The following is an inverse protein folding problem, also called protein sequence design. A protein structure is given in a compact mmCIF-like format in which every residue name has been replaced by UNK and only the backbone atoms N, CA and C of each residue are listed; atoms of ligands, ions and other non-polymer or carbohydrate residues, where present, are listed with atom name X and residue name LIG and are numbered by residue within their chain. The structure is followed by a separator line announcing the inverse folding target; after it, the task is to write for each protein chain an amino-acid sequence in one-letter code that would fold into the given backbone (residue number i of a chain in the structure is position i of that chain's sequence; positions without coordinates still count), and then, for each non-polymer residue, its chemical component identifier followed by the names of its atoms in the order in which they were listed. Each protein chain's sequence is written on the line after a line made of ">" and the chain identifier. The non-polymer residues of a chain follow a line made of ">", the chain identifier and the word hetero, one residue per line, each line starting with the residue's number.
data_IF_836783004524
#
_entry.id   IF_836783004524
#
_cell.length_a   1.000
_cell.length_b   1.000
_cell.length_c   1.000
_cell.angle_alpha   90.00
_cell.angle_beta   90.00
_cell.angle_gamma   90.00
#
_symmetry.space_group_name_H-M   'P 1'
#
loop_
_entity.id
_entity.type
_entity.pdbx_description
1 polymer ?
#
# COMPACT_ATOMS: atom_id res chain seq x y z
N UNK A 1 22.16 -8.55 11.39
CA UNK A 1 23.42 -8.86 10.40
C UNK A 1 23.44 -7.60 9.37
N UNK A 2 22.74 -6.42 9.27
CA UNK A 2 23.31 -5.50 8.05
C UNK A 2 23.49 -4.09 9.20
N UNK A 3 22.81 -3.91 10.53
CA UNK A 3 23.06 -3.02 11.25
C UNK A 3 21.91 -1.70 10.89
N UNK A 4 21.15 -2.21 9.68
CA UNK A 4 20.53 -1.00 9.20
C UNK A 4 19.20 -1.03 10.25
N UNK A 5 18.53 0.00 11.29
CA UNK A 5 17.20 -0.11 11.40
C UNK A 5 16.02 -0.30 10.66
N UNK A 6 15.38 -1.05 11.04
CA UNK A 6 14.19 -1.82 10.25
C UNK A 6 12.93 -0.94 9.87
N UNK A 7 12.76 -0.13 11.14
CA UNK A 7 12.53 1.24 10.35
C UNK A 7 11.81 2.00 8.98
N UNK A 8 13.35 2.35 8.76
CA UNK A 8 13.95 2.62 7.02
C UNK A 8 13.33 1.90 6.27
N UNK A 9 13.48 1.00 6.03
CA UNK A 9 13.32 0.03 4.61
C UNK A 9 11.70 -0.65 5.05
N UNK A 10 11.07 -0.58 5.93
CA UNK A 10 9.67 -1.14 6.28
C UNK A 10 8.77 -0.11 6.16
N UNK A 11 9.05 1.47 6.58
CA UNK A 11 8.06 2.24 6.69
C UNK A 11 8.16 2.95 5.17
N UNK A 12 9.30 2.91 4.53
CA UNK A 12 9.24 3.28 2.65
C UNK A 12 8.38 2.05 2.26
N UNK A 13 8.80 0.62 2.26
CA UNK A 13 8.08 -0.65 1.80
C UNK A 13 6.95 -0.41 1.85
N UNK A 14 6.29 -0.20 3.07
CA UNK A 14 4.58 0.14 3.05
C UNK A 14 4.14 1.34 2.52
N UNK A 15 4.66 2.54 2.65
CA UNK A 15 4.17 3.10 2.05
C UNK A 15 3.95 3.67 0.10
N UNK A 16 5.69 3.06 -0.31
CA UNK A 16 5.77 3.16 -1.58
C UNK A 16 5.05 1.54 -2.31
N UNK A 17 4.44 0.66 -1.91
CA UNK A 17 2.93 -0.06 -2.17
C UNK A 17 2.13 0.15 -2.21
N UNK A 18 1.49 1.26 -1.44
CA UNK A 18 0.09 2.03 -1.47
C UNK A 18 0.31 3.13 -2.49
N UNK A 19 1.71 3.63 -2.66
CA UNK A 19 1.92 4.70 -4.05
C UNK A 19 1.56 4.18 -5.15
N UNK A 20 2.38 2.54 -4.89
CA UNK A 20 2.47 2.15 -6.12
C UNK A 20 0.75 1.51 -7.07
N UNK A 21 0.15 1.15 -6.06
CA UNK A 21 -1.53 1.22 -6.85
C UNK A 21 -1.68 1.97 -7.54
N UNK A 22 -1.34 3.33 -7.50
CA UNK A 22 -2.05 4.50 -8.15
C UNK A 22 -1.32 4.15 -9.20
N UNK A 23 -0.14 3.28 -9.40
CA UNK A 23 0.77 3.39 -11.05
C UNK A 23 0.46 1.99 -11.51
N UNK A 24 -0.34 1.27 -10.68
CA UNK A 24 -0.50 -0.23 -11.25
C UNK A 24 -1.62 0.14 -12.40
N UNK A 25 -1.46 -0.65 -13.16
CA UNK A 25 -2.45 -0.87 -14.45
C UNK A 25 -3.93 -1.71 -14.05
N UNK A 26 -3.78 -2.69 -13.59
CA UNK A 26 -4.99 -3.30 -13.35
C UNK A 26 -5.41 -3.05 -11.47
N UNK A 27 -5.16 -2.13 -11.01
CA UNK A 27 -5.19 -1.47 -9.66
C UNK A 27 -7.33 -0.75 -10.06
N UNK A 28 -7.73 -1.26 -9.34
CA UNK A 28 -9.45 -0.65 -9.24
C UNK A 28 -9.54 0.79 -9.60
N UNK A 29 -8.28 1.44 -8.61
CA UNK A 29 -8.48 2.97 -8.29
C UNK A 29 -7.72 3.53 -9.93
N UNK A 30 -7.20 2.86 -10.59
CA UNK A 30 -6.47 3.09 -11.44
C UNK A 30 -7.62 3.42 -12.88
N UNK A 31 -8.01 2.15 -12.79
CA UNK A 31 -9.38 1.40 -13.71
C UNK A 31 -10.09 2.80 -13.89
N UNK A 32 -10.67 3.22 -12.34
CA UNK A 32 -11.65 4.67 -12.16
C UNK A 32 -10.94 5.79 -12.47
N UNK A 33 -10.32 5.54 -11.95
CA UNK A 33 -9.49 6.99 -12.48
C UNK A 33 -9.20 7.25 -14.31
N UNK A 34 -9.27 6.48 -14.99
CA UNK A 34 -9.45 6.07 -16.48
C UNK A 34 -10.64 6.64 -16.91
N UNK A 35 -11.69 5.89 -16.45
CA UNK A 35 -12.98 6.42 -16.61
C UNK A 35 -13.86 7.80 -16.44
N UNK A 36 -13.12 8.35 -15.37
CA UNK A 36 -13.02 10.18 -15.40
C UNK A 36 -12.93 10.75 -16.15
N UNK A 37 -11.33 10.49 -16.61
CA UNK A 37 -10.44 11.55 -16.97
C UNK A 37 -10.35 10.97 -18.16
N UNK A 38 -10.55 9.82 -18.61
CA UNK A 38 -10.80 9.19 -20.02
C UNK A 38 -11.78 10.31 -21.01
N UNK A 39 -12.83 10.95 -20.78
CA UNK A 39 -13.89 11.55 -21.40
C UNK A 39 -12.98 13.77 -21.58
N UNK A 40 -11.90 13.71 -20.24
CA UNK A 40 -11.43 14.67 -20.54
C UNK A 40 -10.11 14.62 -21.52
N UNK A 41 -9.76 13.72 -22.30
CA UNK A 41 -8.64 13.71 -23.03
C UNK A 41 -7.40 12.78 -22.92
N UNK A 42 -7.63 12.46 -21.77
CA UNK A 42 -6.52 11.80 -20.96
C UNK A 42 -6.31 10.24 -21.48
N UNK A 43 -5.46 9.73 -21.82
CA UNK A 43 -5.27 8.03 -22.67
C UNK A 43 -4.98 7.51 -21.81
N UNK A 44 -5.69 6.08 -21.32
CA UNK A 44 -5.14 5.35 -20.35
C UNK A 44 -3.56 4.95 -20.10
N UNK A 45 -3.12 4.67 -21.31
CA UNK A 45 -1.10 5.05 -21.58
C UNK A 45 -0.55 5.85 -20.97
N UNK A 46 -1.18 7.39 -20.98
CA UNK A 46 -0.90 8.66 -21.02
C UNK A 46 -0.75 8.66 -19.24
N UNK A 47 -2.29 8.55 -18.72
CA UNK A 47 -2.49 8.26 -17.14
C UNK A 47 -1.05 6.69 -16.50
N UNK A 48 -1.45 6.06 -16.31
CA UNK A 48 -0.22 4.98 -16.48
C UNK A 48 1.05 6.01 -16.25
N UNK A 49 1.58 5.94 -17.29
CA UNK A 49 2.74 6.69 -17.36
C UNK A 49 3.43 8.01 -16.50
N UNK A 50 2.08 9.23 -16.39
CA UNK A 50 2.56 9.71 -15.35
C UNK A 50 2.58 9.33 -14.07
N UNK A 51 1.53 8.32 -13.64
CA UNK A 51 1.26 7.86 -12.13
C UNK A 51 2.38 6.84 -11.90
N UNK A 52 3.34 6.32 -12.72
CA UNK A 52 4.44 5.08 -12.42
C UNK A 52 5.56 6.89 -12.21
N UNK A 53 5.53 7.83 -13.13
CA UNK A 53 6.89 8.50 -13.04
C UNK A 53 7.13 9.41 -11.62
N UNK A 54 5.18 9.54 -11.59
CA UNK A 54 5.24 10.58 -10.20
C UNK A 54 4.94 10.11 -8.94
N UNK A 55 4.85 8.42 -8.92
CA UNK A 55 4.76 7.39 -8.12
C UNK A 55 6.08 6.97 -7.77
N UNK A 56 7.02 7.13 -8.66
CA UNK A 56 8.61 6.54 -8.58
C UNK A 56 8.99 7.64 -7.69
N UNK A 57 9.29 9.04 -8.23
CA UNK A 57 9.90 10.13 -7.86
C UNK A 57 9.26 9.84 -6.16
N UNK A 58 8.69 9.97 -5.90
CA UNK A 58 8.02 10.28 -4.22
C UNK A 58 8.33 9.62 -3.85
N UNK A 59 7.92 7.72 -4.18
CA UNK A 59 8.70 6.81 -3.43
C UNK A 59 10.04 7.11 -3.53
N UNK A 60 11.02 7.34 -4.03
CA UNK A 60 12.45 7.91 -3.92
C UNK A 60 13.14 8.94 -3.18
N UNK A 61 12.10 10.20 -3.18
CA UNK A 61 12.45 10.69 -2.33
C UNK A 61 12.14 10.49 -0.78
N UNK A 62 11.17 9.89 -0.74
CA UNK A 62 10.74 9.25 0.33
C UNK A 62 11.35 8.17 0.87
N UNK A 63 12.40 7.34 0.06
CA UNK A 63 12.93 6.99 0.52
C UNK A 63 14.07 7.26 1.47
N UNK A 64 14.64 8.16 0.48
CA UNK A 64 15.89 8.70 1.07
C UNK A 64 15.29 9.88 2.57
N UNK A 65 14.39 10.10 2.45
CA UNK A 65 14.09 10.69 3.80
C UNK A 65 14.17 9.83 5.32
N UNK A 66 13.59 8.72 4.49
CA UNK A 66 13.17 7.82 5.81
C UNK A 66 14.67 6.78 5.81
N UNK A 67 15.59 7.06 5.07
CA UNK A 67 17.10 6.62 5.38
C UNK A 67 17.68 7.04 6.67
N UNK A 68 17.21 8.71 6.73
CA UNK A 68 17.61 9.65 7.90
C UNK A 68 17.15 9.48 9.14
N UNK A 69 16.17 8.94 9.16
CA UNK A 69 14.84 8.96 10.08
C UNK A 69 15.21 8.01 11.19
N UNK A 70 15.37 8.61 12.54
CA UNK A 70 15.94 8.00 13.82
C UNK A 70 17.41 7.57 13.74
N UNK A 71 17.69 7.32 15.17
CA UNK A 71 19.17 7.03 15.11
C UNK A 71 19.73 5.36 14.92
N UNK A 72 20.79 5.06 14.72
CA UNK A 72 21.38 3.99 14.02
C UNK A 72 20.51 2.93 15.22
N UNK A 73 21.11 2.06 14.73
CA UNK A 73 19.86 0.23 15.00
C UNK A 73 20.81 0.21 16.93
N UNK A 74 22.22 0.18 16.74
CA UNK A 74 22.59 0.40 18.06
C UNK A 74 22.64 1.05 18.79
N UNK A 75 22.05 1.91 18.76
CA UNK A 75 22.22 3.26 19.73
C UNK A 75 20.34 3.59 19.91
N UNK A 76 19.61 2.12 19.77
CA UNK A 76 17.95 2.49 19.90
C UNK A 76 17.81 1.96 21.15
N UNK A 77 16.98 2.93 22.03
CA UNK A 77 17.03 2.21 23.59
C UNK A 77 15.86 0.94 23.59
N UNK A 78 15.05 0.63 22.64
CA UNK A 78 13.71 0.41 22.70
C UNK A 78 14.50 -1.26 22.16
N UNK A 79 15.42 -1.39 21.09
CA UNK A 79 15.98 -1.83 20.80
C UNK A 79 16.92 -2.98 22.16
N UNK A 80 17.74 -2.12 22.25
CA UNK A 80 18.81 -2.32 23.24
C UNK A 80 18.02 -3.26 24.87
N UNK A 81 17.08 -2.45 24.98
CA UNK A 81 15.72 -3.13 25.74
C UNK A 81 15.45 -4.97 25.45
N UNK A 82 15.20 -4.95 24.43
CA UNK A 82 14.60 -6.06 24.32
C UNK A 82 15.40 -6.77 23.48
N UNK A 83 16.89 -6.70 23.36
CA UNK A 83 17.96 -7.35 23.21
C UNK A 83 18.27 -8.38 24.38
N UNK A 84 18.53 -7.46 25.52
CA UNK A 84 18.77 -7.25 27.02
C UNK A 84 17.49 -8.25 27.34
N UNK A 85 16.56 -8.37 27.33
CA UNK A 85 15.48 -8.95 27.87
C UNK A 85 15.63 -10.31 26.61
N UNK A 86 16.47 -10.67 25.64
CA UNK A 86 16.47 -12.22 24.78
C UNK A 86 15.14 -12.00 23.65
N UNK A 87 14.59 -10.74 23.63
CA UNK A 87 13.19 -11.15 22.80
C UNK A 87 13.39 -10.90 21.45
N UNK A 88 15.28 -10.29 21.46
CA UNK A 88 15.53 -10.05 19.51
C UNK A 88 17.15 -11.04 19.93
N UNK A 89 17.24 -11.96 18.88
CA UNK A 89 18.44 -12.82 18.83
C UNK A 89 19.07 -11.89 17.87
N UNK A 90 20.30 -11.80 18.20
CA UNK A 90 21.33 -11.43 17.45
C UNK A 90 21.73 -12.23 16.59
N UNK A 91 21.25 -11.91 14.99
CA UNK A 91 21.75 -12.43 14.00
C UNK A 91 22.55 -12.67 13.15
N UNK A 92 23.93 -13.70 13.57
CA UNK A 92 25.47 -12.65 12.83
C UNK A 92 25.00 -13.23 11.28
N UNK A 93 26.38 -13.48 10.60
CA UNK A 93 26.18 -13.40 8.79
C UNK A 93 26.08 -15.09 9.26
N UNK A 94 25.14 -15.45 9.50
CA UNK A 94 24.83 -17.52 9.31
C UNK A 94 24.55 -17.58 7.49
N UNK A 95 25.22 -18.79 7.63
CA UNK A 95 25.17 -19.85 6.32
C UNK A 95 23.24 -19.90 6.35
N UNK A 96 22.36 -19.60 5.34
CA UNK A 96 21.31 -19.80 5.68
C UNK A 96 21.52 -21.78 5.18
N UNK A 97 20.95 -22.57 5.79
CA UNK A 97 20.49 -23.88 4.96
C UNK A 97 19.72 -23.94 3.92
N UNK A 98 19.79 -23.75 2.93
CA UNK A 98 18.57 -23.39 2.08
C UNK A 98 17.83 -25.40 2.19
N UNK A 99 16.30 -25.14 2.57
CA UNK A 99 15.87 -26.49 1.94
C UNK A 99 15.56 -27.28 0.67
N UNK A 100 15.89 -28.35 0.38
CA UNK A 100 15.87 -28.65 -0.90
C UNK A 100 14.71 -28.25 -1.67
N UNK A 101 13.37 -28.36 -1.43
CA UNK A 101 12.41 -27.67 -2.32
C UNK A 101 12.19 -26.29 -2.19
N UNK A 102 13.17 -25.65 -1.95
CA UNK A 102 13.24 -23.80 -1.57
C UNK A 102 12.83 -23.40 -2.87
N UNK A 103 14.05 -23.62 -3.47
CA UNK A 103 13.51 -23.13 -5.11
C UNK A 103 12.63 -22.94 -5.83
N UNK A 104 12.16 -24.58 -5.64
CA UNK A 104 10.85 -25.22 -6.38
C UNK A 104 9.70 -24.43 -5.92
N UNK A 105 9.74 -24.24 -4.30
CA UNK A 105 8.70 -23.47 -4.00
C UNK A 105 8.29 -22.07 -4.63
N UNK A 106 9.48 -21.41 -4.52
CA UNK A 106 9.31 -20.09 -5.15
C UNK A 106 9.25 -20.19 -6.12
N UNK A 107 9.97 -20.62 -7.35
CA UNK A 107 9.12 -20.31 -8.56
C UNK A 107 7.54 -20.68 -9.08
N UNK A 108 7.07 -21.93 -8.14
CA UNK A 108 5.85 -21.97 -7.85
C UNK A 108 5.18 -20.60 -7.74
N UNK A 109 5.57 -20.41 -6.58
CA UNK A 109 4.98 -19.08 -5.95
C UNK A 109 4.72 -17.85 -6.87
N UNK A 110 6.29 -17.90 -7.60
CA UNK A 110 6.23 -16.61 -8.86
C UNK A 110 5.46 -16.87 -9.75
N UNK A 111 5.56 -18.26 -10.54
CA UNK A 111 4.50 -18.19 -11.46
C UNK A 111 3.09 -18.35 -11.36
N UNK A 112 2.17 -18.48 -9.99
CA UNK A 112 1.39 -18.10 -9.58
C UNK A 112 0.99 -16.49 -9.30
N UNK A 113 2.07 -15.68 -9.00
CA UNK A 113 1.72 -14.09 -9.04
C UNK A 113 1.72 -14.09 -10.51
N UNK A 114 2.18 -14.64 -11.51
CA UNK A 114 2.07 -14.30 -12.90
C UNK A 114 1.04 -14.53 -13.33
N UNK A 115 0.17 -15.88 -12.94
CA UNK A 115 -1.30 -16.06 -13.25
C UNK A 115 -1.81 -15.15 -12.70
N UNK A 116 -2.06 -14.84 -11.62
CA UNK A 116 -2.81 -13.87 -11.41
C UNK A 116 -2.78 -12.83 -12.01
N UNK A 117 -1.77 -11.74 -11.91
CA UNK A 117 -1.74 -10.75 -12.80
C UNK A 117 -2.30 -10.69 -14.42
N UNK A 118 -1.71 -11.76 -15.28
CA UNK A 118 -2.53 -12.30 -16.41
C UNK A 118 -3.77 -11.92 -16.59
N UNK A 119 -4.31 -12.81 -15.19
CA UNK A 119 -5.74 -13.13 -15.36
C UNK A 119 -6.70 -12.10 -14.91
N UNK A 120 -6.07 -11.01 -14.22
CA UNK A 120 -6.59 -9.64 -13.67
C UNK A 120 -6.46 -8.90 -14.54
N UNK A 121 -5.40 -8.87 -15.55
CA UNK A 121 -5.40 -8.05 -16.45
C UNK A 121 -6.11 -8.53 -17.90
N UNK A 122 -6.75 -9.44 -17.79
CA UNK A 122 -7.82 -10.17 -18.97
C UNK A 122 -8.97 -9.93 -18.84
N UNK A 123 -9.42 -10.00 -17.13
CA UNK A 123 -11.04 -9.39 -17.06
C UNK A 123 -10.88 -8.13 -16.59
N UNK A 124 -10.16 -7.37 -17.02
CA UNK A 124 -10.23 -5.75 -16.23
C UNK A 124 -11.38 -4.63 -17.54
N UNK A 125 -11.06 -5.06 -18.75
CA UNK A 125 -12.83 -5.13 -19.61
C UNK A 125 -13.97 -5.70 -19.79
N UNK A 126 -13.95 -6.97 -19.05
CA UNK A 126 -15.57 -7.62 -18.74
C UNK A 126 -15.66 -7.34 -17.74
N UNK A 127 -17.04 -7.09 -18.21
CA UNK A 127 -18.10 -6.47 -17.05
C UNK A 127 -18.68 -7.64 -16.09
N UNK A 128 -18.91 -8.88 -16.28
CA UNK A 128 -19.05 -9.94 -15.76
C UNK A 128 -17.78 -10.88 -15.55
N UNK A 129 -16.78 -11.11 -14.89
CA UNK A 129 -15.67 -11.97 -15.11
C UNK A 129 -16.06 -13.55 -14.66
N UNK A 130 -16.01 -14.62 -14.59
CA UNK A 130 -16.02 -15.81 -13.97
C UNK A 130 -15.66 -15.88 -12.63
N UNK A 131 -14.78 -15.13 -12.48
CA UNK A 131 -13.98 -14.76 -10.99
C UNK A 131 -13.85 -13.41 -10.61
N UNK A 132 -14.23 -12.72 -9.72
CA UNK A 132 -13.90 -11.56 -9.22
C UNK A 132 -12.99 -10.97 -8.66
N UNK A 133 -12.01 -10.20 -9.25
CA UNK A 133 -10.50 -9.69 -8.99
C UNK A 133 -10.36 -10.62 -7.59
N UNK A 134 -10.72 -10.23 -6.31
CA UNK A 134 -10.76 -10.58 -5.08
C UNK A 134 -10.84 -12.18 -4.59
N UNK A 135 -11.79 -12.89 -5.74
CA UNK A 135 -12.02 -14.12 -5.32
C UNK A 135 -10.69 -15.03 -6.33
N UNK A 136 -10.44 -14.59 -7.38
CA UNK A 136 -9.12 -14.99 -8.18
C UNK A 136 -7.91 -15.31 -7.46
N UNK A 137 -7.62 -13.57 -6.54
CA UNK A 137 -6.17 -14.42 -5.89
C UNK A 137 -6.43 -14.83 -4.84
N UNK A 138 -7.64 -14.74 -4.43
CA UNK A 138 -7.42 -16.33 -3.09
C UNK A 138 -7.49 -17.37 -3.43
N UNK A 139 -8.55 -17.69 -4.77
CA UNK A 139 -8.40 -18.70 -5.19
C UNK A 139 -7.12 -19.61 -5.74
N UNK A 140 -6.40 -18.77 -6.73
CA UNK A 140 -4.68 -18.94 -7.29
C UNK A 140 -4.01 -18.97 -6.29
N UNK A 141 -3.94 -17.95 -4.78
CA UNK A 141 -2.99 -17.84 -3.91
C UNK A 141 -3.10 -19.37 -3.05
N UNK A 142 -4.25 -19.94 -2.77
CA UNK A 142 -4.67 -21.03 -2.28
C UNK A 142 -3.78 -21.78 -3.01
N UNK A 143 -4.39 -21.92 -4.12
CA UNK A 143 -4.22 -23.36 -4.98
C UNK A 143 -2.32 -23.55 -5.10
N UNK A 144 -1.81 -22.24 -5.22
CA UNK A 144 -0.49 -22.18 -5.28
C UNK A 144 -0.03 -22.95 -3.98
N UNK A 145 -0.51 -22.42 -2.80
CA UNK A 145 -0.22 -23.13 -1.19
C UNK A 145 -0.11 -24.40 -1.52
N UNK A 146 -1.55 -24.90 -2.00
CA UNK A 146 -1.41 -26.46 -1.99
C UNK A 146 -0.49 -27.51 -2.44
N UNK A 147 -0.48 -26.56 -4.26
CA UNK A 147 0.34 -27.03 -5.21
C UNK A 147 2.13 -27.33 -3.95
N UNK A 148 2.48 -26.28 -3.90
CA UNK A 148 3.68 -26.36 -2.60
C UNK A 148 3.92 -26.62 -1.64
N UNK A 149 2.82 -26.95 -1.47
CA UNK A 149 2.37 -28.34 0.31
C UNK A 149 2.81 -29.44 -0.16
N UNK A 150 1.96 -30.20 -1.39
CA UNK A 150 1.98 -31.39 -2.44
C UNK A 150 3.33 -31.65 -2.86
N UNK A 151 3.74 -30.64 -3.46
CA UNK A 151 4.76 -31.04 -4.30
C UNK A 151 6.57 -30.97 -3.59
N UNK A 152 6.34 -30.08 -2.69
CA UNK A 152 7.80 -29.54 -1.69
C UNK A 152 7.29 -30.01 -0.51
N UNK A 153 6.96 -31.58 -0.17
CA UNK A 153 7.32 -31.81 1.14
C UNK A 153 6.98 -31.25 2.47
N UNK A 154 6.40 -30.15 2.45
CA UNK A 154 6.36 -29.37 3.30
C UNK A 154 5.85 -29.68 4.89
N UNK A 155 6.19 -29.86 5.80
CA UNK A 155 6.29 -30.34 7.37
C UNK A 155 4.86 -29.33 7.81
N UNK A 156 3.15 -29.51 7.20
CA UNK A 156 2.27 -28.80 7.71
C UNK A 156 2.39 -28.76 9.11
N UNK A 157 3.08 -29.26 9.86
CA UNK A 157 3.15 -29.06 11.32
C UNK A 157 3.80 -28.14 11.69
N UNK A 158 4.47 -27.63 10.74
CA UNK A 158 5.42 -26.33 11.12
C UNK A 158 5.12 -25.27 10.66
N UNK A 159 4.07 -25.41 9.84
CA UNK A 159 3.79 -23.77 9.34
C UNK A 159 3.91 -23.01 10.37
N UNK A 160 2.71 -23.24 11.30
CA UNK A 160 1.95 -22.24 12.34
C UNK A 160 3.00 -22.00 13.45
N UNK A 161 4.56 -22.54 13.50
CA UNK A 161 5.80 -22.20 14.33
C UNK A 161 6.63 -21.29 13.91
N UNK A 162 6.21 -20.98 12.16
CA UNK A 162 6.80 -19.94 11.44
C UNK A 162 6.90 -18.58 11.80
N UNK A 163 7.73 -17.68 12.04
CA UNK A 163 7.91 -16.41 12.01
C UNK A 163 6.39 -15.78 11.40
N UNK A 164 6.72 -15.97 10.33
CA UNK A 164 6.33 -15.24 8.91
C UNK A 164 4.56 -15.82 9.46
N UNK A 165 4.36 -16.86 9.21
CA UNK A 165 3.08 -17.44 9.62
C UNK A 165 2.32 -16.87 10.62
N UNK A 166 2.94 -16.24 11.83
CA UNK A 166 2.76 -15.27 12.89
C UNK A 166 2.16 -14.24 12.59
N UNK A 167 2.75 -13.32 12.54
CA UNK A 167 3.20 -12.21 12.17
C UNK A 167 1.28 -11.83 10.74
N UNK A 168 1.53 -12.78 9.57
CA UNK A 168 0.55 -12.86 9.75
C UNK A 168 -0.32 -12.75 9.66
N UNK A 169 -0.74 -13.88 10.46
CA UNK A 169 -1.83 -14.55 11.26
C UNK A 169 -2.61 -12.83 12.20
N UNK A 170 -1.18 -12.75 12.90
CA UNK A 170 -1.88 -11.50 13.96
C UNK A 170 -2.27 -10.33 13.40
N UNK A 171 -1.48 -10.16 12.05
CA UNK A 171 -2.12 -8.68 11.20
C UNK A 171 -3.55 -9.23 10.71
N UNK A 172 -3.66 -10.35 9.82
CA UNK A 172 -5.07 -10.31 9.61
C UNK A 172 -6.09 -10.44 10.83
N UNK A 173 -5.61 -10.69 11.85
CA UNK A 173 -6.69 -10.95 12.94
C UNK A 173 -7.29 -9.06 13.63
N UNK A 174 -5.98 -8.35 13.10
CA UNK A 174 -5.78 -6.88 13.51
C UNK A 174 -6.75 -6.18 12.49
N UNK A 175 -6.66 -6.96 11.52
CA UNK A 175 -7.08 -5.89 10.38
C UNK A 175 -8.44 -6.09 10.03
N UNK A 176 -8.89 -7.58 10.58
CA UNK A 176 -9.96 -7.99 11.00
C UNK A 176 -10.60 -7.24 11.68
N UNK A 177 -10.56 -6.94 12.94
CA UNK A 177 -11.27 -6.13 14.14
C UNK A 177 -10.96 -4.33 13.81
N UNK A 178 -9.50 -3.84 13.34
CA UNK A 178 -9.78 -2.41 13.35
C UNK A 178 -10.27 -2.20 12.13
N UNK A 179 -9.79 -2.44 10.50
CA UNK A 179 -10.47 -2.61 9.59
C UNK A 179 -11.98 -2.93 9.35
N UNK A 180 -12.59 -3.50 10.03
CA UNK A 180 -13.85 -3.84 10.09
C UNK A 180 -14.77 -2.67 11.11
N UNK A 181 -14.52 -2.74 12.30
CA UNK A 181 -14.64 -1.21 12.64
C UNK A 181 -14.98 0.19 11.80
N UNK A 182 -13.68 0.33 11.14
CA UNK A 182 -13.73 1.27 10.42
C UNK A 182 -14.43 1.48 8.99
N UNK A 183 -14.33 0.39 8.27
CA UNK A 183 -15.33 -0.09 7.25
C UNK A 183 -16.99 0.34 7.83
N UNK A 184 -17.33 -0.30 9.09
CA UNK A 184 -18.72 -0.19 9.75
C UNK A 184 -18.90 1.62 9.97
N UNK A 185 -18.09 2.28 10.02
CA UNK A 185 -18.42 3.69 10.52
C UNK A 185 -18.25 4.34 9.54
N UNK A 186 -17.51 3.74 8.49
CA UNK A 186 -17.39 5.18 7.13
C UNK A 186 -18.67 4.43 6.13
N UNK A 187 -19.08 2.83 5.98
CA UNK A 187 -19.97 3.06 5.51
C UNK A 187 -21.58 3.59 6.34
N UNK A 188 -21.50 3.46 7.56
CA UNK A 188 -22.71 4.49 8.28
C UNK A 188 -22.46 5.67 7.53
N UNK A 189 -21.29 5.98 7.14
CA UNK A 189 -21.47 8.06 7.49
C UNK A 189 -20.94 8.14 6.18
N UNK A 190 -21.11 7.44 5.35
CA UNK A 190 -20.37 7.80 3.91
C UNK A 190 -20.80 8.75 3.05
N UNK A 191 -22.31 9.30 3.45
CA UNK A 191 -23.24 10.49 2.76
C UNK A 191 -22.71 11.69 3.50
N UNK A 192 -22.61 11.85 4.89
CA UNK A 192 -21.88 12.57 6.00
C UNK A 192 -20.55 12.88 5.19
N UNK A 193 -19.53 11.96 4.55
CA UNK A 193 -17.82 12.35 4.13
C UNK A 193 -18.31 12.69 3.00
N UNK A 194 -18.99 12.15 2.56
CA UNK A 194 -19.12 12.59 0.85
C UNK A 194 -19.71 13.99 0.48
N UNK A 195 -20.60 14.83 1.09
CA UNK A 195 -21.23 15.95 1.05
C UNK A 195 -20.35 16.88 1.94
N UNK A 196 -19.60 16.54 2.93
CA UNK A 196 -18.71 17.44 3.41
C UNK A 196 -17.44 17.64 2.26
N UNK A 197 -16.60 16.68 1.36
CA UNK A 197 -15.40 16.53 0.79
C UNK A 197 -16.38 17.70 -0.45
N UNK A 198 -17.19 17.11 -0.63
CA UNK A 198 -17.62 17.82 -1.92
C UNK A 198 -17.91 19.42 -1.48
N UNK A 199 -18.53 19.80 -0.45
CA UNK A 199 -18.69 21.26 -0.36
C UNK A 199 -17.31 21.70 -0.16
N UNK A 200 -16.10 21.04 0.14
CA UNK A 200 -14.82 21.92 0.49
C UNK A 200 -14.31 21.75 -1.32
N UNK A 201 -14.81 20.78 -1.92
CA UNK A 201 -13.83 21.11 -3.35
C UNK A 201 -14.77 21.78 -3.85
N UNK A 202 -16.25 22.08 -3.40
CA UNK A 202 -16.98 23.06 -4.20
C UNK A 202 -16.60 24.34 -3.93
N UNK A 203 -15.93 25.01 -2.78
CA UNK A 203 -15.80 26.56 -1.82
C UNK A 203 -13.88 26.48 -2.55
N UNK A 204 -13.50 25.33 -2.55
CA UNK A 204 -11.80 25.55 -2.53
C UNK A 204 -11.31 24.55 -3.33
N UNK A 205 -11.76 24.51 -4.43
CA UNK A 205 -11.54 23.60 -5.82
C UNK A 205 -9.49 23.16 -5.49
N UNK A 206 -8.69 23.72 -5.31
CA UNK A 206 -7.73 23.97 -5.11
C UNK A 206 -7.49 23.09 -4.18
N UNK A 207 -8.06 22.46 -2.85
CA UNK A 207 -7.70 21.70 -1.60
C UNK A 207 -8.43 20.20 -2.08
N UNK A 208 -8.42 19.87 -3.93
CA UNK A 208 -8.74 18.60 -3.77
C UNK A 208 -7.36 17.53 -3.54
N UNK A 209 -6.35 17.96 -3.17
CA UNK A 209 -5.05 17.14 -2.50
C UNK A 209 -5.41 16.78 -1.24
N UNK A 210 -5.91 17.52 -0.50
CA UNK A 210 -6.23 17.57 0.83
C UNK A 210 -7.82 16.79 1.40
N UNK A 211 -8.59 16.62 0.30
CA UNK A 211 -9.77 16.16 0.28
C UNK A 211 -9.62 14.98 0.07
N UNK A 212 -8.48 14.18 -0.61
CA UNK A 212 -7.95 12.97 -1.20
C UNK A 212 -7.37 12.50 -0.41
N UNK A 213 -6.41 13.18 0.37
CA UNK A 213 -5.55 12.59 1.67
C UNK A 213 -6.35 12.31 2.60
N UNK A 214 -7.47 12.86 2.90
CA UNK A 214 -7.91 12.99 4.24
C UNK A 214 -9.02 11.66 4.20
N UNK A 215 -9.71 11.68 2.98
CA UNK A 215 -10.73 10.84 2.54
C UNK A 215 -9.82 9.34 2.31
N UNK A 216 -8.57 9.40 1.69
CA UNK A 216 -7.95 8.03 1.65
C UNK A 216 -7.71 7.60 2.73
N UNK A 217 -7.04 7.78 4.20
CA UNK A 217 -7.12 7.34 5.21
C UNK A 217 -8.51 7.22 6.28
N UNK A 218 -9.57 7.57 5.79
CA UNK A 218 -10.67 7.21 6.57
C UNK A 218 -11.39 6.30 5.76
N UNK A 219 -11.51 6.14 4.36
CA UNK A 219 -11.93 4.89 4.13
C UNK A 219 -11.10 3.73 3.21
N UNK A 220 -10.20 3.53 3.63
CA UNK A 220 -9.00 3.08 3.56
C UNK A 220 -9.19 2.67 2.05
N UNK A 221 -9.57 3.09 1.38
CA UNK A 221 -9.58 2.59 -0.30
C UNK A 221 -9.08 4.02 -1.14
N UNK A 222 -8.14 3.38 -1.73
CA UNK A 222 -7.95 3.89 -2.90
C UNK A 222 -8.79 4.53 -3.82
N UNK A 223 -9.65 2.94 -4.56
CA UNK A 223 -10.20 2.91 -5.27
C UNK A 223 -11.77 4.17 -5.33
N UNK A 224 -12.50 3.67 -3.99
CA UNK A 224 -13.69 4.56 -3.26
C UNK A 224 -13.10 5.84 -3.10
N UNK A 225 -12.36 6.44 -2.65
CA UNK A 225 -11.74 7.49 -2.59
C UNK A 225 -11.70 8.18 -3.83
N UNK A 226 -10.86 7.46 -5.72
CA UNK A 226 -11.72 7.47 -6.32
C UNK A 226 -12.81 8.03 -7.05
N UNK A 227 -13.47 7.11 -7.15
CA UNK A 227 -14.57 7.14 -7.39
C UNK A 227 -16.12 8.13 -6.81
N UNK A 228 -15.63 8.38 -5.29
CA UNK A 228 -16.24 8.91 -4.76
C UNK A 228 -16.06 10.95 -4.64
N UNK A 229 -14.43 11.58 -5.03
CA UNK A 229 -14.54 12.84 -4.58
C UNK A 229 -14.17 13.03 -6.54
N UNK A 230 -13.37 11.78 -7.18
CA UNK A 230 -12.69 12.59 -8.32
C UNK A 230 -13.93 12.87 -9.36
N UNK A 231 -14.83 12.34 -9.50
CA UNK A 231 -16.46 12.51 -10.50
C UNK A 231 -16.62 13.69 -10.23
N UNK A 232 -16.73 14.60 -8.88
CA UNK A 232 -17.06 15.63 -8.27
C UNK A 232 -16.30 16.81 -8.70
N UNK A 233 -14.75 16.79 -8.80
CA UNK A 233 -14.10 17.75 -9.33
C UNK A 233 -13.70 17.59 -10.76
N UNK A 234 -14.07 16.30 -11.76
CA UNK A 234 -14.40 16.75 -12.30
C UNK A 234 -15.59 17.44 -13.13
N UNK A 235 -16.58 17.25 -12.57
CA UNK A 235 -17.93 18.05 -12.96
C UNK A 235 -17.97 19.57 -12.37
N UNK A 236 -16.97 19.87 -11.48
CA UNK A 236 -16.97 21.49 -11.20
C UNK A 236 -15.82 21.83 -12.08
N UNK A 237 -15.58 21.24 -13.18
CA UNK A 237 -14.30 21.91 -14.44
C UNK A 237 -13.03 21.88 -13.83
N UNK A 238 -12.27 20.93 -13.12
CA UNK A 238 -11.22 21.20 -12.52
C UNK A 238 -10.32 20.32 -13.68
N UNK A 239 -9.01 21.05 -13.98
CA UNK A 239 -8.82 20.44 -15.52
C UNK A 239 -8.17 18.84 -14.96
N UNK A 240 -8.00 18.18 -15.79
CA UNK A 240 -7.44 16.76 -16.26
C UNK A 240 -5.92 16.55 -15.44
N UNK A 241 -5.12 17.54 -15.99
CA UNK A 241 -3.68 17.74 -15.49
C UNK A 241 -4.15 17.86 -13.59
N UNK A 242 -4.64 18.59 -13.13
CA UNK A 242 -4.51 18.56 -11.82
C UNK A 242 -5.29 17.37 -11.09
N UNK A 243 -6.49 17.10 -11.81
CA UNK A 243 -7.25 15.23 -11.08
C UNK A 243 -5.96 14.73 -11.52
N UNK A 244 -5.19 14.58 -12.36
CA UNK A 244 -3.94 13.26 -12.43
C UNK A 244 -3.34 13.83 -11.75
N UNK A 245 -2.35 14.61 -11.41
CA UNK A 245 -1.80 15.46 -9.87
C UNK A 245 -1.98 15.02 -8.62
N UNK A 246 -2.74 15.37 -8.53
CA UNK A 246 -3.77 15.15 -7.25
C UNK A 246 -4.13 13.25 -7.08
N UNK A 247 -4.07 12.50 -7.77
CA UNK A 247 -4.09 11.25 -7.80
C UNK A 247 -3.59 10.36 -6.94
N UNK A 248 -2.33 10.61 -6.85
CA UNK A 248 -1.01 10.06 -5.88
C UNK A 248 -1.77 10.06 -4.22
N UNK A 249 -2.46 11.72 -3.87
CA UNK A 249 -3.39 11.21 -2.56
C UNK A 249 -3.57 10.76 -2.33
N UNK A 250 -4.68 9.84 -3.37
CA UNK A 250 -5.85 8.47 -2.83
C UNK A 250 -5.17 7.38 -2.06
N UNK A 251 -3.54 7.41 -2.29
CA UNK A 251 -2.51 6.46 -1.49
C UNK A 251 -2.28 7.03 0.28
N UNK A 252 -3.11 8.03 0.47
CA UNK A 252 -2.85 8.36 1.99
C UNK A 252 -3.06 7.24 3.10
N UNK A 253 -2.95 5.93 2.69
CA UNK A 253 -3.96 4.83 3.84
C UNK A 253 -3.12 4.69 4.91
N UNK A 254 -1.96 5.52 5.10
CA UNK A 254 -0.41 5.03 6.26
C UNK A 254 -0.64 6.13 7.18
N UNK A 255 -2.07 7.07 7.04
CA UNK A 255 -2.01 8.44 7.41
C UNK A 255 -2.72 8.07 8.96
N UNK A 256 -3.40 7.24 9.27
CA UNK A 256 -3.63 6.10 10.08
C UNK A 256 -3.39 5.04 10.41
N UNK A 257 -2.60 4.39 11.06
CA UNK A 257 -1.80 3.21 10.99
C UNK A 257 -2.07 2.04 11.49
N UNK A 258 -3.61 1.80 11.03
CA UNK A 258 -4.33 0.82 10.95
C UNK A 258 -4.24 0.09 9.90
N UNK A 259 -3.87 0.70 8.39
CA UNK A 259 -4.14 0.18 7.11
C UNK A 259 -3.09 -1.24 7.18
N UNK A 260 -3.66 -2.59 6.46
CA UNK A 260 -2.82 -3.62 6.52
C UNK A 260 -1.19 -3.70 6.78
N UNK A 261 -1.03 -3.15 5.10
CA UNK A 261 0.53 -3.16 4.96
C UNK A 261 0.94 -2.30 5.97
N UNK A 262 0.83 -1.31 6.66
CA UNK A 262 1.30 -0.87 8.02
C UNK A 262 1.69 -1.73 9.21
N UNK A 263 0.24 -2.02 9.56
CA UNK A 263 0.48 -3.25 10.62
C UNK A 263 1.36 -4.33 10.25
N UNK A 264 1.35 -5.25 9.29
CA UNK A 264 2.25 -5.91 8.67
C UNK A 264 3.80 -5.63 8.77
N UNK A 265 3.81 -3.77 8.59
CA UNK A 265 5.20 -3.82 8.54
C UNK A 265 6.03 -3.57 10.17
N UNK A 266 4.96 -3.34 10.85
CA UNK A 266 5.11 -2.86 12.79
C UNK A 266 6.01 -4.84 12.99
N UNK A 267 4.55 -5.53 12.60
CA UNK A 267 4.93 -7.13 13.28
C UNK A 267 6.02 -7.37 12.65
N UNK A 268 6.60 -7.45 11.23
CA UNK A 268 7.78 -7.73 10.54
C UNK A 268 9.02 -7.57 11.46
N UNK A 269 9.13 -6.30 12.57
CA UNK A 269 10.11 -5.71 13.05
C UNK A 269 10.32 -6.33 14.30
N UNK A 270 10.77 -7.45 14.49
CA UNK A 270 11.33 -7.80 15.70
C UNK A 270 12.50 -6.55 16.63
N UNK A 271 13.16 -5.66 16.47
CA UNK A 271 14.04 -4.80 17.16
C UNK A 271 12.75 -4.21 17.91
N UNK A 272 11.47 -3.87 17.30
CA UNK A 272 10.81 -2.77 17.72
C UNK A 272 11.13 -1.20 17.33
N UNK A 273 11.84 -0.84 16.39
CA UNK A 273 12.40 0.07 15.65
C UNK A 273 11.16 0.95 14.85
N UNK A 274 10.65 -0.27 14.29
CA UNK A 274 9.05 0.22 13.32
C UNK A 274 8.00 0.06 14.38
N UNK A 275 7.26 1.24 15.00
CA UNK A 275 6.51 1.55 15.66
C UNK A 275 4.78 2.40 15.45
N UNK A 276 3.99 1.97 16.08
CA UNK A 276 2.84 2.59 16.38
C UNK A 276 3.06 3.19 17.65
N UNK A 277 3.33 4.87 17.43
CA UNK A 277 3.39 5.39 18.72
C UNK A 277 2.43 5.61 19.52
N UNK A 278 2.36 6.09 20.93
CA UNK A 278 1.55 6.42 21.66
C UNK A 278 0.49 7.43 21.40
N UNK A 279 0.44 8.29 20.38
CA UNK A 279 -0.17 8.67 19.81
C UNK A 279 -0.66 8.37 18.31
N UNK A 280 -1.78 8.68 17.88
CA UNK A 280 -1.90 7.85 16.35
C UNK A 280 -1.06 8.68 15.29
N UNK A 281 -0.38 10.17 15.14
CA UNK A 281 0.32 10.99 14.57
C UNK A 281 1.99 10.40 14.60
N UNK A 282 2.32 9.66 15.46
CA UNK A 282 4.17 9.37 16.10
C UNK A 282 3.89 7.98 15.54
N UNK A 283 4.09 7.95 14.31
CA UNK A 283 4.47 6.04 13.55
C UNK A 283 5.31 6.38 12.42
N UNK A 284 6.06 5.55 12.22
CA UNK A 284 7.28 5.43 11.88
C UNK A 284 7.09 5.89 9.95
N UNK A 285 5.74 5.52 9.31
CA UNK A 285 5.08 5.82 7.96
C UNK A 285 5.17 7.04 7.83
N UNK A 286 4.30 7.89 9.14
CA UNK A 286 4.03 9.01 8.93
C UNK A 286 4.95 10.36 8.12
N UNK A 287 6.33 10.38 8.67
CA UNK A 287 6.73 11.39 7.46
C UNK A 287 7.41 10.95 6.33
N UNK A 288 7.66 9.75 5.99
CA UNK A 288 7.97 9.05 4.90
C UNK A 288 6.97 8.89 3.78
N UNK A 289 5.62 8.54 4.37
CA UNK A 289 4.28 8.97 3.22
C UNK A 289 3.97 10.33 3.12
N UNK A 290 4.17 11.61 3.97
CA UNK A 290 3.50 12.59 3.58
C UNK A 290 4.43 13.10 2.59
N UNK A 291 6.21 12.96 3.09
CA UNK A 291 6.78 13.20 1.59
C UNK A 291 7.36 12.64 0.56
N UNK A 292 6.06 11.64 0.51
CA UNK A 292 6.15 10.48 -0.75
C UNK A 292 4.83 11.58 -1.59
N UNK A 293 3.97 11.42 -0.56
CA UNK A 293 2.64 11.94 -1.45
C UNK A 293 3.11 13.67 -1.99
N UNK A 294 3.77 14.56 -1.01
CA UNK A 294 4.33 16.23 -1.22
C UNK A 294 4.86 16.12 -2.66
N UNK A 295 5.63 14.84 -2.92
CA UNK A 295 6.97 14.43 -4.03
C UNK A 295 5.83 14.20 -5.33
N UNK A 296 5.12 12.88 -4.96
CA UNK A 296 4.52 12.53 -6.09
C UNK A 296 3.39 13.40 -7.38
N UNK A 297 2.80 13.78 -6.81
CA UNK A 297 1.45 14.83 -6.91
C UNK A 297 2.24 15.69 -7.40
N UNK A 298 3.04 16.57 -7.18
CA UNK A 298 3.48 17.71 -8.25
C UNK A 298 4.11 17.38 -9.00
N UNK A 299 5.17 16.16 -8.91
CA UNK A 299 5.67 15.68 -10.23
C UNK A 299 4.67 14.70 -11.13
N UNK A 300 3.91 14.07 -10.74
CA UNK A 300 2.64 13.89 -11.58
C UNK A 300 1.98 14.89 -12.46
N UNK A 301 1.59 16.23 -11.82
CA UNK A 301 1.13 17.41 -12.55
C UNK A 301 1.96 17.86 -13.26
N UNK A 302 3.42 17.73 -13.09
CA UNK A 302 4.62 18.59 -13.80
C UNK A 302 4.06 17.68 -15.44
N UNK A 303 4.67 16.36 -15.15
CA UNK A 303 5.12 15.61 -16.29
C UNK A 303 3.45 15.92 -17.25
N UNK A 304 2.57 15.43 -16.48
CA UNK A 304 1.17 15.67 -17.06
C UNK A 304 1.17 16.62 -18.50
N UNK A 305 1.67 17.97 -18.11
CA UNK A 305 1.78 19.45 -18.34
C UNK A 305 2.45 19.22 -19.83
N UNK A 306 3.76 17.98 -19.21
CA UNK A 306 4.71 18.16 -20.24
C UNK A 306 4.04 17.09 -21.29
N UNK A 307 3.69 16.16 -20.97
CA UNK A 307 3.22 14.78 -22.16
C UNK A 307 1.72 15.42 -22.64
N UNK A 308 1.39 16.57 -22.49
CA UNK A 308 -0.11 17.59 -22.71
C UNK A 308 -1.33 17.10 -23.65
#
# INVERSE_FOLDING_TARGET
>A
EQKVRPSRPLSIAAVASQIGICASPISAAMVAMAAIVGPLGVSYPKLVLVSIVGGFAGSMIGAIVSSKLGCELELDPVYLERLEKGQVLHRGKGSYDIKPYAKRSLVIFVASLVVVMVYAASITAVDKPPLPRGAAIMTFMMTAALIIAALCKVPLKEITSQATYKSGTSAAICVMGVAWLGNTFVSSNIATIKTAGSGVIHSAPWLLFVVLFLAASLLYSQAATTVTFMPVAAALGIPASVLVGCFAAASALFLLPIYPTVVAAVEMDDTGSTKIGKYIFNHSFLVPGIVSILVACPVSYGVMLLVG
#
